data_IF_691251800916
#
_entry.id   IF_691251800916
#
_cell.length_a   1.000
_cell.length_b   1.000
_cell.length_c   1.000
_cell.angle_alpha   90.00
_cell.angle_beta   90.00
_cell.angle_gamma   90.00
#
_symmetry.space_group_name_H-M   'P 1'
#
loop_
_entity.id
_entity.type
_entity.pdbx_description
1 polymer ?
#
# COMPACT_ATOMS: atom_id res chain seq x y z
N UNK A 1 26.75 6.37 -4.63
CA UNK A 1 25.48 5.96 -4.24
C UNK A 1 24.86 6.83 -5.29
N UNK A 2 23.35 6.41 -5.66
CA UNK A 2 21.80 6.62 -6.06
C UNK A 2 21.02 7.40 -4.67
N UNK A 3 20.62 8.28 -4.64
CA UNK A 3 19.88 8.97 -4.26
C UNK A 3 18.65 9.58 -4.51
N UNK A 4 17.32 9.25 -3.79
CA UNK A 4 16.47 9.41 -4.52
C UNK A 4 15.45 10.43 -3.39
N UNK A 5 14.38 11.32 -3.59
CA UNK A 5 13.42 11.90 -2.39
C UNK A 5 12.19 11.77 -3.21
N UNK A 6 11.44 11.22 -2.17
CA UNK A 6 10.27 10.35 -2.24
C UNK A 6 9.18 11.78 -2.16
N UNK A 7 8.50 12.26 -3.38
CA UNK A 7 7.90 13.32 -3.52
C UNK A 7 6.89 12.87 -3.86
N UNK A 8 5.33 13.67 -3.18
CA UNK A 8 3.80 14.08 -3.74
C UNK A 8 3.68 15.00 -4.41
N UNK A 9 2.86 14.44 -6.03
CA UNK A 9 2.27 15.77 -6.36
C UNK A 9 1.54 16.88 -6.33
N UNK A 10 1.16 16.97 -4.75
CA UNK A 10 0.70 18.04 -4.28
C UNK A 10 1.81 18.72 -3.51
N UNK A 11 2.70 18.39 -3.02
CA UNK A 11 3.89 19.24 -3.01
C UNK A 11 4.76 20.03 -3.72
N UNK A 12 4.55 19.65 -5.40
CA UNK A 12 5.05 20.38 -6.32
C UNK A 12 4.17 21.34 -7.19
N UNK A 13 2.43 20.57 -7.31
CA UNK A 13 1.78 21.43 -8.65
C UNK A 13 0.90 22.69 -7.67
N UNK A 14 1.62 23.69 -8.31
CA UNK A 14 0.93 24.72 -8.01
C UNK A 14 1.95 25.37 -6.76
N UNK A 15 3.62 24.94 -6.56
CA UNK A 15 4.46 25.62 -6.07
C UNK A 15 5.55 25.39 -6.91
N UNK A 16 6.07 26.97 -7.68
CA UNK A 16 7.03 26.91 -8.66
C UNK A 16 8.38 26.92 -8.26
N UNK A 17 8.63 27.11 -6.89
CA UNK A 17 9.82 26.56 -6.24
C UNK A 17 10.25 25.22 -5.92
N UNK A 18 9.09 24.21 -5.91
CA UNK A 18 9.68 22.89 -5.24
C UNK A 18 10.11 22.20 -6.12
N UNK A 19 10.63 22.09 -7.50
CA UNK A 19 11.54 21.57 -8.17
C UNK A 19 12.90 21.85 -8.17
N UNK A 20 12.73 23.19 -7.95
CA UNK A 20 14.55 23.59 -7.53
C UNK A 20 14.82 22.82 -6.71
N UNK A 21 13.86 23.70 -5.37
CA UNK A 21 14.19 22.99 -3.92
C UNK A 21 14.75 21.49 -3.63
N UNK A 22 14.05 20.44 -4.12
CA UNK A 22 14.54 19.38 -4.72
C UNK A 22 15.83 19.01 -4.82
N UNK A 23 15.57 19.56 -5.98
CA UNK A 23 16.86 19.62 -6.89
C UNK A 23 18.45 20.09 -6.01
N UNK A 24 17.98 20.81 -5.37
CA UNK A 24 19.17 21.75 -4.13
C UNK A 24 19.41 20.50 -2.94
N UNK A 25 18.74 19.23 -2.78
CA UNK A 25 18.95 18.78 -2.42
C UNK A 25 20.54 17.78 -2.33
N UNK A 26 20.60 18.12 -3.21
CA UNK A 26 21.80 17.10 -4.34
C UNK A 26 21.35 16.04 -5.06
N UNK A 27 20.31 15.52 -5.19
CA UNK A 27 19.37 14.36 -5.54
C UNK A 27 19.31 14.35 -7.01
N UNK A 28 19.76 13.53 -7.93
CA UNK A 28 19.21 13.47 -9.31
C UNK A 28 18.02 12.73 -9.72
N UNK A 29 17.44 12.35 -8.84
CA UNK A 29 16.20 11.43 -8.71
C UNK A 29 15.38 11.70 -7.85
N UNK A 30 13.76 11.47 -8.10
CA UNK A 30 12.90 11.65 -7.20
C UNK A 30 11.90 10.45 -7.40
N UNK A 31 11.30 10.16 -6.30
CA UNK A 31 10.45 9.01 -6.79
C UNK A 31 8.90 9.68 -6.34
N UNK A 32 7.85 9.80 -7.24
CA UNK A 32 6.77 10.53 -7.63
C UNK A 32 6.05 9.60 -7.58
N UNK A 33 4.81 10.02 -6.14
CA UNK A 33 3.84 9.23 -5.96
C UNK A 33 2.90 9.47 -8.03
N UNK A 34 2.48 7.94 -8.39
CA UNK A 34 1.69 7.77 -9.36
C UNK A 34 0.69 7.21 -9.02
N UNK A 35 0.48 6.21 -7.91
CA UNK A 35 -0.57 5.35 -7.12
C UNK A 35 -0.48 5.40 -5.74
N UNK A 36 -0.98 5.64 -4.92
CA UNK A 36 -0.69 5.79 -3.79
C UNK A 36 -2.19 6.02 -2.78
N UNK A 37 -1.62 5.41 -1.66
CA UNK A 37 -3.13 4.85 -0.52
C UNK A 37 -3.49 6.69 0.35
N UNK A 38 -4.75 5.94 0.84
CA UNK A 38 -5.27 7.03 1.73
C UNK A 38 -3.64 7.58 2.45
N UNK A 39 -4.06 8.84 2.71
CA UNK A 39 -3.06 9.38 4.36
C UNK A 39 -3.81 10.78 4.29
N UNK A 40 -2.73 11.56 5.47
CA UNK A 40 -2.61 12.92 5.82
C UNK A 40 -1.52 13.25 5.70
N UNK A 41 -1.27 14.16 5.28
CA UNK A 41 0.60 14.35 4.49
C UNK A 41 0.97 16.22 5.10
N UNK A 42 1.50 16.15 5.99
CA UNK A 42 1.85 17.81 5.95
C UNK A 42 2.68 18.38 5.35
N UNK A 43 2.70 19.29 5.05
CA UNK A 43 3.02 20.29 3.58
C UNK A 43 3.89 21.33 3.78
N UNK A 44 4.63 21.16 5.01
CA UNK A 44 5.56 22.27 5.06
C UNK A 44 5.75 23.56 4.35
N UNK A 45 6.24 23.39 3.05
CA UNK A 45 7.35 24.13 2.40
C UNK A 45 5.75 24.83 1.56
N UNK A 46 4.88 24.19 1.01
CA UNK A 46 3.83 24.27 0.17
C UNK A 46 3.13 25.85 0.03
N UNK A 47 2.77 26.44 -0.87
CA UNK A 47 2.42 28.32 -0.42
C UNK A 47 1.19 28.14 -0.36
N UNK A 48 0.21 27.27 -0.61
CA UNK A 48 -1.26 27.15 -1.08
C UNK A 48 -1.78 26.17 0.34
N UNK A 49 -1.32 25.54 0.62
CA UNK A 49 -1.49 24.51 1.49
C UNK A 49 -0.71 24.00 2.99
N UNK A 50 -0.98 23.37 3.64
CA UNK A 50 0.18 23.25 5.33
C UNK A 50 -0.42 21.59 5.20
N UNK A 51 -1.60 21.19 4.95
CA UNK A 51 -2.00 19.73 5.12
C UNK A 51 -2.47 18.99 3.81
N UNK A 52 -2.96 17.70 3.01
CA UNK A 52 -3.34 17.15 2.26
C UNK A 52 -4.17 16.34 2.73
N UNK A 53 -5.34 15.83 2.85
CA UNK A 53 -5.94 14.46 2.99
C UNK A 53 -6.38 14.13 1.91
N UNK A 54 -5.45 12.96 1.25
CA UNK A 54 -6.12 12.11 0.28
C UNK A 54 -6.97 10.61 1.03
N UNK A 55 -8.05 10.75 0.42
CA UNK A 55 -9.25 10.46 1.41
C UNK A 55 -9.32 8.65 0.96
N UNK A 56 -8.85 7.90 -0.34
CA UNK A 56 -8.57 6.91 -0.46
C UNK A 56 -7.45 6.05 -1.11
N UNK A 57 -6.97 5.04 -1.56
CA UNK A 57 -6.25 5.09 -2.40
C UNK A 57 -6.60 5.01 -4.12
N UNK A 58 -5.76 6.08 -4.93
CA UNK A 58 -6.21 6.52 -6.17
C UNK A 58 -4.54 6.43 -7.09
N UNK A 59 -4.95 6.53 -8.41
CA UNK A 59 -4.42 7.08 -9.23
C UNK A 59 -4.17 8.46 -9.33
N UNK A 60 -2.74 9.17 -9.23
CA UNK A 60 -3.03 10.62 -9.05
C UNK A 60 -2.73 11.04 -10.67
N UNK A 61 -3.01 10.27 -11.82
CA UNK A 61 -2.91 10.41 -13.05
C UNK A 61 -4.16 9.86 -14.22
N UNK A 62 -4.50 10.12 -15.42
CA UNK A 62 -5.98 9.30 -15.56
C UNK A 62 -5.62 8.15 -16.20
N UNK A 63 -6.68 7.29 -15.19
CA UNK A 63 -6.23 5.92 -15.41
C UNK A 63 -6.76 5.70 -17.53
N UNK A 64 -6.12 4.33 -17.90
CA UNK A 64 -6.62 4.65 -19.34
C UNK A 64 -7.86 3.56 -19.35
N UNK A 65 -8.78 3.99 -19.67
CA UNK A 65 -10.17 3.80 -20.02
C UNK A 65 -10.45 2.33 -20.43
N UNK A 66 -9.26 2.35 -21.49
CA UNK A 66 -9.63 0.86 -22.68
C UNK A 66 -8.60 0.06 -21.69
N UNK A 67 -7.89 0.16 -21.01
CA UNK A 67 -7.32 -0.90 -20.11
C UNK A 67 -7.89 -1.84 -19.02
N UNK A 68 -8.76 -0.15 -18.49
CA UNK A 68 -9.84 -0.99 -17.45
C UNK A 68 -11.60 -1.45 -17.79
N UNK A 69 -11.93 -1.13 -19.03
CA UNK A 69 -12.84 -1.28 -19.28
C UNK A 69 -13.90 -2.69 -19.15
N UNK A 70 -15.02 -3.01 -18.47
CA UNK A 70 -15.32 -4.04 -18.08
C UNK A 70 -15.08 -4.61 -16.81
N UNK A 71 -13.73 -4.15 -16.07
CA UNK A 71 -13.30 -5.20 -15.54
C UNK A 71 -13.97 -4.82 -13.82
N UNK A 72 -14.12 -5.51 -13.05
CA UNK A 72 -14.56 -5.24 -11.35
C UNK A 72 -13.62 -4.50 -10.67
N UNK A 73 -12.14 -4.95 -10.36
CA UNK A 73 -11.19 -4.19 -10.07
C UNK A 73 -10.71 -3.54 -10.95
N UNK A 74 -10.48 -2.08 -10.50
CA UNK A 74 -10.13 -0.76 -11.21
C UNK A 74 -9.46 0.12 -10.42
N UNK A 75 -8.37 0.77 -10.70
CA UNK A 75 -8.17 2.25 -10.23
C UNK A 75 -9.25 3.09 -9.72
N UNK A 76 -9.26 3.54 -8.38
CA UNK A 76 -9.69 5.47 -8.50
C UNK A 76 -8.99 6.32 -8.74
N UNK A 77 -10.23 6.86 -9.14
CA UNK A 77 -9.29 8.50 -9.93
C UNK A 77 -9.12 9.03 -7.94
N UNK A 78 -8.50 9.96 -8.03
CA UNK A 78 -7.79 11.16 -7.34
C UNK A 78 -9.19 11.74 -6.97
N UNK A 79 -9.48 12.85 -6.05
CA UNK A 79 -10.14 13.81 -5.83
C UNK A 79 -9.73 15.08 -6.16
N UNK A 80 -10.24 16.07 -4.97
CA UNK A 80 -9.51 17.52 -4.99
C UNK A 80 -8.23 17.70 -4.54
N UNK A 81 -7.68 16.14 -3.85
CA UNK A 81 -6.18 16.78 -3.26
C UNK A 81 -5.35 16.42 -4.57
N UNK A 82 -5.69 15.79 -5.19
CA UNK A 82 -4.73 15.91 -6.38
C UNK A 82 -5.66 16.22 -8.14
N UNK A 83 -5.98 16.68 -8.56
CA UNK A 83 -7.05 16.52 -9.58
C UNK A 83 -6.27 16.76 -11.23
N UNK A 84 -7.22 15.88 -11.96
CA UNK A 84 -6.66 15.40 -13.16
C UNK A 84 -5.46 14.65 -13.60
N UNK A 85 -4.87 15.60 -14.20
CA UNK A 85 -2.99 14.66 -14.29
C UNK A 85 -1.87 15.44 -13.48
N UNK A 86 -2.36 15.03 -12.02
CA UNK A 86 -1.45 15.69 -10.95
C UNK A 86 -0.27 15.56 -10.83
N UNK A 87 0.18 13.86 -11.44
CA UNK A 87 1.55 13.02 -11.64
C UNK A 87 1.97 14.08 -12.47
N UNK A 88 1.21 14.07 -13.76
CA UNK A 88 1.99 14.91 -15.07
C UNK A 88 2.49 15.95 -14.97
N UNK A 89 1.35 16.77 -14.36
CA UNK A 89 2.44 18.25 -14.07
C UNK A 89 3.55 18.17 -13.28
N UNK A 90 3.35 17.17 -12.09
CA UNK A 90 5.13 17.38 -11.24
C UNK A 90 6.06 16.93 -11.70
N UNK A 91 5.88 15.81 -12.63
CA UNK A 91 6.60 14.97 -13.15
C UNK A 91 7.61 15.89 -14.51
N UNK A 92 6.50 16.43 -15.36
CA UNK A 92 7.08 17.43 -16.29
C UNK A 92 8.13 18.94 -15.26
N UNK A 93 7.42 19.30 -14.28
CA UNK A 93 8.71 20.24 -13.50
C UNK A 93 9.25 20.29 -12.86
N UNK A 94 9.36 18.82 -12.61
CA UNK A 94 10.71 18.34 -11.71
C UNK A 94 11.43 17.62 -13.05
N UNK A 95 11.23 17.42 -13.86
CA UNK A 95 12.44 16.86 -15.29
C UNK A 95 12.89 17.97 -16.10
N UNK A 96 12.05 19.37 -15.82
CA UNK A 96 12.57 20.37 -16.28
C UNK A 96 13.83 21.40 -15.43
N UNK A 97 13.51 20.81 -13.69
CA UNK A 97 14.51 21.13 -12.82
C UNK A 97 16.04 20.01 -12.91
N UNK A 98 15.70 19.03 -14.02
CA UNK A 98 17.21 18.07 -14.37
C UNK A 98 16.88 16.95 -13.81
N UNK A 99 15.87 17.00 -12.82
CA UNK A 99 15.48 15.23 -11.79
C UNK A 99 14.93 14.07 -13.11
N UNK A 100 15.91 13.16 -12.74
CA UNK A 100 14.87 12.17 -13.15
C UNK A 100 13.81 11.66 -12.27
N UNK A 101 12.48 11.42 -13.10
CA UNK A 101 11.02 10.95 -12.42
C UNK A 101 11.39 9.89 -12.43
N UNK A 102 11.11 8.81 -11.68
CA UNK A 102 10.36 7.25 -11.20
C UNK A 102 9.14 7.65 -10.47
N UNK A 103 8.42 6.70 -11.05
CA UNK A 103 7.04 6.29 -10.46
C UNK A 103 7.33 5.68 -9.00
N UNK A 104 6.76 5.74 -8.17
CA UNK A 104 5.94 5.63 -6.71
C UNK A 104 4.52 4.52 -6.55
N UNK A 105 4.90 3.62 -6.78
CA UNK A 105 3.01 3.07 -6.74
C UNK A 105 2.77 2.02 -5.45
N UNK A 106 1.97 2.50 -4.72
CA UNK A 106 1.49 1.25 -3.98
C UNK A 106 0.67 0.66 -4.31
N UNK A 107 0.42 -0.93 -4.01
CA UNK A 107 -0.52 -1.53 -4.65
C UNK A 107 -0.99 -2.82 -4.01
N UNK A 108 -0.79 -3.78 -2.22
CA UNK A 108 -1.33 -4.28 -1.98
C UNK A 108 -2.02 -3.72 -0.69
N UNK A 109 -2.69 -2.64 -0.74
CA UNK A 109 -2.89 -1.62 0.42
C UNK A 109 -4.41 -0.47 -0.15
N UNK A 110 -4.86 -0.72 0.00
CA UNK A 110 -6.85 0.11 0.06
C UNK A 110 -8.14 -0.56 0.52
N UNK A 111 -8.41 0.25 1.46
CA UNK A 111 -9.18 0.52 2.01
C UNK A 111 -10.05 0.88 1.28
N UNK A 112 -10.40 1.62 0.78
CA UNK A 112 -11.76 1.41 -0.20
C UNK A 112 -12.24 0.13 -1.06
N UNK A 113 -10.76 -0.55 -1.58
CA UNK A 113 -11.07 -1.78 -2.56
C UNK A 113 -11.46 -2.70 -1.60
N UNK A 114 -11.30 -2.92 -0.51
CA UNK A 114 -11.41 -3.70 0.43
C UNK A 114 -13.02 -3.69 1.41
N UNK A 115 -13.52 -2.45 1.20
CA UNK A 115 -14.90 -2.02 1.73
C UNK A 115 -15.96 -1.90 0.92
N UNK A 116 -15.31 -1.84 -0.51
CA UNK A 116 -16.65 -2.30 -1.95
C UNK A 116 -16.30 -3.58 -2.25
N UNK A 117 -15.10 -4.09 -2.09
CA UNK A 117 -15.06 -5.56 -2.38
C UNK A 117 -14.81 -6.45 -1.18
N UNK A 118 -15.00 -7.15 -0.04
CA UNK A 118 -15.07 -7.51 1.37
C UNK A 118 -14.06 -9.34 0.64
N UNK A 119 -14.47 -9.61 -0.38
CA UNK A 119 -13.93 -10.74 -0.68
C UNK A 119 -12.59 -10.84 -0.88
N UNK A 120 -11.65 -9.40 -1.54
CA UNK A 120 -10.46 -9.18 -1.76
C UNK A 120 -9.66 -9.37 -0.35
N UNK A 121 -10.01 -9.06 0.83
CA UNK A 121 -9.09 -8.95 1.46
C UNK A 121 -8.59 -9.96 2.27
N UNK A 122 -7.87 -9.92 2.81
CA UNK A 122 -6.94 -10.89 4.12
C UNK A 122 -7.74 -11.08 4.78
N UNK A 123 -7.85 -12.31 5.67
CA UNK A 123 -8.58 -12.82 6.48
C UNK A 123 -8.00 -13.82 7.69
N UNK A 124 -8.00 -13.06 8.76
CA UNK A 124 -7.29 -13.71 9.93
C UNK A 124 -7.41 -15.26 9.86
N UNK A 125 -7.18 -15.91 11.30
CA UNK A 125 -7.23 -17.36 11.60
C UNK A 125 -8.03 -16.72 12.40
N UNK A 126 -9.13 -15.91 13.12
CA UNK A 126 -10.22 -15.85 13.70
C UNK A 126 -11.28 -15.94 12.71
N UNK A 127 -11.34 -15.48 11.13
CA UNK A 127 -12.68 -14.81 10.34
C UNK A 127 -12.28 -13.34 9.80
N UNK A 128 -11.59 -12.42 10.63
CA UNK A 128 -11.49 -11.28 10.58
C UNK A 128 -11.10 -10.87 9.66
N UNK A 129 -11.74 -9.66 8.75
CA UNK A 129 -11.22 -8.84 7.13
C UNK A 129 -10.93 -7.62 7.84
N UNK A 130 -9.42 -7.43 7.01
CA UNK A 130 -8.64 -6.45 7.05
C UNK A 130 -8.48 -6.03 5.33
N UNK A 131 -9.82 -4.93 5.71
CA UNK A 131 -10.29 -3.84 4.66
C UNK A 131 -9.17 -3.18 3.71
N UNK A 132 -7.91 -3.04 4.75
CA UNK A 132 -7.06 -2.24 3.98
C UNK A 132 -5.93 -3.17 3.20
N UNK A 133 -6.00 -4.70 3.45
CA UNK A 133 -5.01 -5.48 2.95
C UNK A 133 -5.44 -5.98 1.95
N UNK A 134 -5.53 -5.71 0.58
CA UNK A 134 -5.96 -6.65 -0.89
C UNK A 134 -5.26 -8.24 -0.52
N UNK A 135 -5.63 -9.26 -0.68
CA UNK A 135 -4.94 -10.27 -0.68
C UNK A 135 -4.45 -10.17 -1.99
N UNK A 136 -2.91 -10.80 -2.19
CA UNK A 136 -2.01 -10.88 -3.49
C UNK A 136 -2.25 -12.57 -4.01
N UNK A 137 -2.59 -13.44 -3.20
CA UNK A 137 -2.73 -14.71 -3.85
C UNK A 137 -3.98 -14.75 -4.53
N UNK A 138 -5.29 -13.84 -4.22
CA UNK A 138 -5.83 -14.00 -5.49
C UNK A 138 -5.78 -13.68 -6.37
N UNK A 139 -6.12 -14.86 -7.60
CA UNK A 139 -6.28 -14.23 -9.08
C UNK A 139 -6.42 -13.12 -9.75
N UNK A 140 -7.96 -12.48 -9.17
CA UNK A 140 -8.44 -11.18 -9.59
C UNK A 140 -7.61 -9.86 -9.28
N UNK A 141 -7.44 -10.25 -7.46
CA UNK A 141 -6.51 -8.96 -6.83
C UNK A 141 -4.80 -9.20 -7.46
N UNK A 142 -4.49 -10.15 -7.93
CA UNK A 142 -3.05 -10.25 -8.79
C UNK A 142 -3.11 -9.63 -9.95
N UNK A 143 -3.76 -10.13 -10.99
CA UNK A 143 -3.87 -9.33 -11.94
C UNK A 143 -4.43 -7.38 -11.81
N UNK A 144 -5.13 -7.46 -11.11
CA UNK A 144 -5.77 -5.96 -10.64
C UNK A 144 -4.21 -5.15 -10.66
N UNK A 145 -3.27 -5.71 -9.69
CA UNK A 145 -1.79 -5.04 -8.89
C UNK A 145 -0.74 -4.76 -10.11
N UNK A 146 -0.75 -6.07 -10.98
CA UNK A 146 0.02 -6.57 -11.77
C UNK A 146 -0.15 -5.02 -13.15
N UNK A 147 -1.26 -5.31 -13.44
CA UNK A 147 -2.16 -4.21 -14.30
C UNK A 147 -1.44 -2.51 -14.34
N UNK A 148 -2.27 -2.46 -12.99
CA UNK A 148 -2.12 -1.50 -12.04
C UNK A 148 -0.36 -0.39 -11.75
N UNK A 149 0.31 -1.63 -12.14
CA UNK A 149 1.49 -1.50 -11.62
C UNK A 149 2.59 -1.16 -13.28
N UNK A 150 2.07 -2.01 -14.40
CA UNK A 150 2.12 -1.69 -15.21
C UNK A 150 1.94 -0.06 -16.04
N UNK A 151 0.89 -0.07 -15.89
CA UNK A 151 0.06 1.15 -16.35
C UNK A 151 1.32 2.27 -16.10
N UNK A 152 1.32 2.22 -14.38
CA UNK A 152 2.18 3.25 -13.68
C UNK A 152 3.54 3.52 -13.65
N UNK A 153 4.20 2.29 -14.28
CA UNK A 153 5.60 2.35 -14.56
C UNK A 153 5.75 2.57 -15.63
N UNK A 154 5.18 3.11 -16.90
CA UNK A 154 5.53 3.83 -17.90
C UNK A 154 4.84 5.26 -17.95
N UNK A 155 4.05 5.61 -16.97
CA UNK A 155 4.15 7.05 -17.30
C UNK A 155 5.16 8.14 -17.73
N UNK A 156 4.67 8.69 -19.09
CA UNK A 156 5.50 9.58 -19.74
C UNK A 156 6.28 10.43 -18.72
N UNK A 157 7.80 10.13 -19.50
CA UNK A 157 8.69 10.61 -18.62
C UNK A 157 9.43 9.85 -17.55
N UNK A 158 8.90 9.13 -17.36
CA UNK A 158 9.34 8.24 -15.85
C UNK A 158 10.45 7.15 -16.20
N UNK A 159 11.78 7.21 -15.72
CA UNK A 159 12.77 6.79 -16.08
C UNK A 159 12.91 5.07 -15.17
N UNK A 160 12.37 5.07 -14.25
CA UNK A 160 12.06 3.84 -12.92
C UNK A 160 10.98 3.52 -12.27
N UNK A 161 10.62 2.69 -11.49
CA UNK A 161 9.53 2.15 -10.88
C UNK A 161 9.90 1.73 -9.51
N UNK A 162 8.95 2.40 -8.11
CA UNK A 162 9.69 2.01 -7.08
C UNK A 162 7.97 1.32 -6.92
N UNK A 163 8.03 -0.20 -6.37
CA UNK A 163 6.74 -0.59 -5.70
C UNK A 163 6.39 -0.53 -4.92
N UNK A 164 5.56 -0.30 -4.15
CA UNK A 164 5.22 -0.60 -2.35
C UNK A 164 4.31 -1.28 -2.24
N UNK A 165 4.35 -1.72 -0.99
CA UNK A 165 3.06 -2.77 -0.54
C UNK A 165 3.18 -3.54 -1.42
N UNK A 166 3.95 -4.29 -2.18
CA UNK A 166 4.25 -5.30 -2.89
C UNK A 166 4.31 -7.03 -2.80
N UNK A 167 3.32 -7.05 -1.62
CA UNK A 167 3.14 -8.32 -1.09
C UNK A 167 2.19 -8.45 0.06
N UNK A 168 2.39 -9.52 0.32
CA UNK A 168 0.92 -10.17 1.62
C UNK A 168 1.14 -9.11 2.21
N UNK A 169 0.01 -7.86 3.17
CA UNK A 169 0.15 -7.17 4.13
C UNK A 169 -1.40 -7.77 5.03
N UNK A 170 -0.91 -7.47 6.00
CA UNK A 170 -2.02 -7.82 7.50
C UNK A 170 -1.86 -6.46 8.54
N UNK A 171 -1.95 -7.16 9.83
CA UNK A 171 -3.15 -6.82 11.06
C UNK A 171 -1.53 -5.12 11.08
N UNK A 172 -0.56 -5.10 11.08
CA UNK A 172 0.77 -3.96 11.08
C UNK A 172 0.47 -3.08 11.19
N UNK A 173 -0.72 -2.57 9.90
CA UNK A 173 -1.15 -1.11 8.91
C UNK A 173 -1.85 -0.39 9.97
N UNK A 174 -1.16 0.75 10.31
CA UNK A 174 -2.15 1.56 11.44
C UNK A 174 -3.50 2.59 10.45
N UNK A 175 -4.31 2.39 11.72
CA UNK A 175 -5.58 3.19 11.47
C UNK A 175 -5.48 4.42 12.05
N UNK A 176 -6.10 5.18 11.34
CA UNK A 176 -6.61 6.64 12.21
C UNK A 176 -6.79 6.62 13.47
N UNK A 177 -7.01 5.67 13.98
CA UNK A 177 -7.59 5.51 15.45
C UNK A 177 -8.00 4.23 16.09
N UNK A 178 -6.44 4.16 15.88
CA UNK A 178 -6.17 2.48 15.96
C UNK A 178 -6.30 2.48 17.46
N UNK A 179 -6.18 0.87 18.14
CA UNK A 179 -6.33 1.05 19.89
C UNK A 179 -5.79 -0.63 19.72
N UNK A 180 -4.94 -0.86 19.28
CA UNK A 180 -4.11 -2.83 19.20
C UNK A 180 -2.93 -2.42 20.12
N UNK A 181 -1.96 -1.42 20.31
CA UNK A 181 -1.03 -0.94 21.01
C UNK A 181 -1.65 -1.43 22.70
N UNK A 182 -2.73 -1.78 22.81
CA UNK A 182 -3.17 -2.01 24.39
C UNK A 182 -2.88 -3.04 24.84
N UNK A 183 -2.28 -4.09 23.67
CA UNK A 183 -2.09 -5.57 23.47
C UNK A 183 -0.71 -5.97 22.72
N UNK A 184 0.23 -5.95 23.97
CA UNK A 184 1.47 -6.43 23.22
C UNK A 184 1.40 -7.88 22.59
N UNK A 185 1.15 -7.67 21.46
CA UNK A 185 1.58 -8.98 20.68
C UNK A 185 3.03 -9.62 20.29
N UNK A 186 4.08 -8.83 20.17
CA UNK A 186 5.15 -9.04 20.20
C UNK A 186 5.26 -9.38 18.61
N UNK A 187 6.32 -9.54 17.72
CA UNK A 187 6.80 -9.94 16.42
C UNK A 187 5.74 -10.91 15.94
N UNK A 188 5.90 -12.59 16.72
CA UNK A 188 5.04 -13.18 15.99
C UNK A 188 3.46 -13.02 16.81
N UNK A 189 3.18 -12.51 17.64
CA UNK A 189 1.67 -12.45 17.39
C UNK A 189 1.02 -11.61 16.62
N UNK A 190 2.17 -10.61 15.52
CA UNK A 190 1.73 -9.79 14.86
C UNK A 190 1.67 -10.67 13.84
N UNK A 191 2.73 -11.29 13.16
CA UNK A 191 2.84 -12.24 12.00
C UNK A 191 2.01 -13.37 11.81
N UNK A 192 1.36 -13.73 13.15
CA UNK A 192 0.24 -14.75 13.31
C UNK A 192 -1.02 -14.31 12.96
N UNK A 193 -1.50 -13.11 13.51
CA UNK A 193 -2.27 -12.24 12.93
C UNK A 193 -3.09 -11.90 11.58
N UNK A 194 -1.48 -11.81 11.01
CA UNK A 194 -1.28 -11.34 9.59
C UNK A 194 -1.74 -12.21 8.69
N UNK A 195 -1.25 -13.58 8.90
CA UNK A 195 -1.86 -14.65 7.78
C UNK A 195 -2.96 -14.87 7.76
N UNK A 196 -3.06 -15.05 6.12
CA UNK A 196 -4.66 -15.16 5.65
C UNK A 196 -5.11 -16.47 5.17
N UNK A 197 -6.08 -16.76 5.82
CA UNK A 197 -7.09 -17.98 5.40
C UNK A 197 -8.17 -17.63 4.74
N UNK A 198 -8.12 -17.14 3.69
CA UNK A 198 -8.99 -16.67 2.26
C UNK A 198 -9.08 -17.94 1.57
N UNK A 199 -10.27 -18.35 0.84
CA UNK A 199 -10.25 -19.28 -0.31
C UNK A 199 -9.10 -19.61 -0.82
N UNK A 200 -8.56 -18.57 -1.44
CA UNK A 200 -7.18 -18.80 -2.10
C UNK A 200 -6.03 -19.30 -1.66
N UNK A 201 -5.79 -18.78 -0.41
CA UNK A 201 -4.68 -18.94 0.77
C UNK A 201 -4.97 -20.36 1.46
N UNK A 202 -5.90 -20.55 1.44
CA UNK A 202 -6.67 -22.31 1.89
C UNK A 202 -6.17 -23.17 0.87
N UNK A 203 -6.47 -22.71 -0.50
CA UNK A 203 -6.20 -23.46 -1.45
C UNK A 203 -4.44 -23.63 -1.65
N UNK A 204 -4.22 -22.85 -1.37
CA UNK A 204 -2.48 -22.48 -1.57
C UNK A 204 -1.76 -23.22 -0.16
N UNK A 205 -1.85 -23.23 0.88
CA UNK A 205 -2.13 -24.23 1.78
C UNK A 205 -1.98 -25.95 1.36
N UNK A 206 -3.22 -26.06 0.65
CA UNK A 206 -3.19 -27.18 0.46
C UNK A 206 -2.76 -28.17 -0.52
N UNK A 207 -2.17 -27.05 -1.20
CA UNK A 207 -1.00 -27.24 -2.42
C UNK A 207 0.18 -27.34 -1.82
N UNK A 208 0.53 -26.82 -1.10
CA UNK A 208 2.02 -26.78 -0.02
C UNK A 208 1.80 -28.38 0.82
N UNK A 209 1.06 -29.16 1.06
CA UNK A 209 0.72 -30.25 1.67
C UNK A 209 0.16 -30.19 3.35
N UNK A 210 -0.23 -28.82 3.34
CA UNK A 210 -0.90 -28.24 4.70
C UNK A 210 -2.30 -28.12 4.46
N UNK A 211 -2.83 -28.54 5.88
CA UNK A 211 -4.23 -28.43 6.34
C UNK A 211 -4.73 -27.18 6.57
N UNK A 212 -5.31 -26.04 5.80
CA UNK A 212 -5.32 -24.88 6.33
C UNK A 212 -6.56 -24.42 7.44
N UNK A 213 -7.05 -25.77 8.17
CA UNK A 213 -7.69 -25.84 9.07
C UNK A 213 -7.11 -26.10 10.32
N UNK A 214 -6.46 -26.82 10.13
CA UNK A 214 -5.47 -27.42 10.96
C UNK A 214 -4.40 -26.16 11.64
N UNK A 215 -4.16 -25.54 10.44
CA UNK A 215 -2.97 -24.55 10.51
C UNK A 215 -3.60 -23.09 11.11
N UNK A 216 -5.11 -22.85 11.05
CA UNK A 216 -5.85 -21.86 11.63
C UNK A 216 -5.95 -22.23 13.23
N UNK A 217 -6.22 -24.07 13.37
CA UNK A 217 -6.59 -23.99 14.91
C UNK A 217 -4.81 -23.80 15.74
N UNK A 218 -3.70 -23.99 14.89
CA UNK A 218 -2.56 -24.24 15.51
C UNK A 218 -2.12 -22.23 15.91
N UNK A 219 -2.90 -21.05 15.01
CA UNK A 219 -2.29 -19.92 15.27
C UNK A 219 -3.52 -19.66 16.20
N UNK A 220 -4.81 -19.76 16.63
CA UNK A 220 -5.20 -20.12 17.12
C UNK A 220 -4.96 -19.76 18.68
N UNK A 221 -4.37 -21.36 18.89
CA UNK A 221 -4.20 -21.96 20.24
C UNK A 221 -2.56 -21.20 20.56
N UNK A 222 -1.68 -20.90 19.50
CA UNK A 222 -0.40 -20.02 19.94
C UNK A 222 -0.89 -18.71 20.17
N UNK A 223 -1.59 -17.98 19.69
CA UNK A 223 -1.91 -16.74 19.91
C UNK A 223 -3.16 -16.85 21.78
N UNK A 224 -3.55 -17.69 22.31
CA UNK A 224 -4.41 -17.55 23.17
C UNK A 224 -3.77 -16.75 24.59
N UNK A 225 -2.50 -17.55 24.62
CA UNK A 225 -1.63 -16.73 25.96
C UNK A 225 -1.60 -15.27 25.99
N UNK A 226 -1.75 -14.65 24.99
CA UNK A 226 -1.92 -13.16 24.59
C UNK A 226 -3.01 -12.81 24.98
N UNK A 227 -4.16 -13.60 24.70
CA UNK A 227 -5.47 -13.14 25.00
C UNK A 227 -6.25 -13.67 26.38
N UNK A 228 -5.04 -13.98 27.25
CA UNK A 228 -5.44 -14.23 28.36
C UNK A 228 -4.42 -13.99 29.62
N UNK A 229 -3.79 -12.86 28.35
CA UNK A 229 -3.38 -11.64 30.09
C UNK A 229 -1.38 -12.29 30.24
N UNK A 230 -1.14 -13.24 29.50
CA UNK A 230 0.02 -13.65 29.54
C UNK A 230 1.11 -13.08 28.75
N UNK A 231 2.24 -12.60 29.17
CA UNK A 231 3.30 -11.90 28.73
C UNK A 231 3.38 -12.53 27.53
N UNK A 232 3.53 -12.65 26.09
CA UNK A 232 4.09 -13.01 25.01
C UNK A 232 5.83 -13.34 25.32
N UNK A 233 6.33 -14.78 24.68
CA UNK A 233 7.38 -14.96 25.24
C UNK A 233 7.97 -14.12 24.35
N UNK A 234 9.20 -13.45 24.70
CA UNK A 234 10.52 -12.25 24.13
C UNK A 234 11.33 -13.21 23.14
N UNK A 235 10.63 -14.18 22.36
CA UNK A 235 11.45 -14.87 21.39
C UNK A 235 11.19 -16.52 21.30
N UNK A 236 10.21 -17.28 21.71
CA UNK A 236 9.75 -18.56 21.34
C UNK A 236 8.35 -18.81 21.53
N UNK A 237 7.84 -19.21 19.85
CA UNK A 237 6.18 -19.17 19.84
C UNK A 237 6.47 -21.04 19.85
N UNK A 238 5.96 -22.21 20.32
CA UNK A 238 6.08 -23.36 20.37
C UNK A 238 5.00 -23.73 18.57
N UNK A 239 6.18 -24.10 17.90
CA UNK A 239 5.89 -24.16 16.50
C UNK A 239 6.51 -23.56 15.50
N UNK A 240 6.93 -21.88 15.74
CA UNK A 240 7.32 -20.76 14.77
C UNK A 240 9.03 -20.78 14.79
N UNK A 241 9.71 -21.58 14.22
CA UNK A 241 11.07 -21.75 13.92
C UNK A 241 11.39 -20.27 12.90
#
# INVERSE_FOLDING_TARGET
MKASAFVYPWDVNGDPEAPARVADLGVAQVTLAAAYHSTRALTPRHPRHRVVTAEHAAVLYPPDGARWQGRTLHPYESGDWAPGDAYGEAAAALAEAGLQVHTWVVLAHSSRLGAEHPHTSVVNAYGDRYPWAPCIAQPATRAYLTDLAAEAAVRPGARGTELESLGWYGLAHLHAHDKTAGVPLGDAGQYLMSLCFCPDCRAGYGGQGFDADALAAAVRTALEPVWRGAAPSDGGWPGVE
#
